data_IF_200845639559
#
_entry.id   IF_200845639559
#
_cell.length_a   1.000
_cell.length_b   1.000
_cell.length_c   1.000
_cell.angle_alpha   90.00
_cell.angle_beta   90.00
_cell.angle_gamma   90.00
#
_symmetry.space_group_name_H-M   'P 1'
#
loop_
_entity.id
_entity.type
_entity.pdbx_description
1 polymer ?
#
# COMPACT_ATOMS: atom_id res chain seq x y z
N UNK A 1 -10.89 -23.60 0.81
CA UNK A 1 -10.52 -22.60 1.50
C UNK A 1 -11.87 -22.19 1.90
N UNK A 2 -12.28 -21.93 3.28
CA UNK A 2 -13.59 -21.71 4.01
C UNK A 2 -14.03 -20.23 3.87
N UNK A 3 -14.86 -19.78 3.15
CA UNK A 3 -15.53 -18.28 3.22
C UNK A 3 -15.78 -18.61 4.87
N UNK A 4 -15.45 -18.61 5.82
CA UNK A 4 -15.83 -18.48 6.62
C UNK A 4 -15.48 -17.24 7.87
N UNK A 5 -14.40 -16.66 7.49
CA UNK A 5 -13.92 -15.36 7.88
C UNK A 5 -14.79 -13.88 7.38
N UNK A 6 -15.33 -13.97 5.63
CA UNK A 6 -15.69 -13.20 5.04
C UNK A 6 -17.13 -12.72 5.42
N UNK A 7 -17.81 -13.78 5.84
CA UNK A 7 -19.19 -13.27 6.35
C UNK A 7 -20.00 -12.28 7.40
N UNK A 8 -19.06 -11.83 7.96
CA UNK A 8 -19.19 -10.55 8.95
C UNK A 8 -18.50 -9.09 8.68
N UNK A 9 -17.47 -9.33 7.37
CA UNK A 9 -16.57 -8.36 6.46
C UNK A 9 -17.65 -7.09 6.17
N UNK A 10 -17.88 -6.19 6.64
CA UNK A 10 -18.41 -4.94 6.03
C UNK A 10 -17.91 -3.21 5.76
N UNK A 11 -16.87 -4.28 5.55
CA UNK A 11 -15.83 -3.13 4.72
C UNK A 11 -14.11 -3.47 4.59
N UNK A 12 -13.34 -3.27 3.41
CA UNK A 12 -12.08 -3.60 2.63
C UNK A 12 -11.45 -2.10 2.70
N UNK A 13 -10.26 -2.56 4.01
CA UNK A 13 -9.11 -1.42 3.68
C UNK A 13 -7.79 -1.53 2.77
N UNK A 14 -7.91 -1.54 1.58
CA UNK A 14 -6.62 -1.66 0.71
C UNK A 14 -5.08 -1.25 1.44
N UNK A 15 -4.37 -1.76 1.58
CA UNK A 15 -3.42 -1.09 0.54
C UNK A 15 -3.22 -0.64 -0.85
N UNK A 16 -2.09 0.08 -1.00
CA UNK A 16 -2.43 0.23 -2.78
C UNK A 16 -0.83 -0.44 -2.92
N UNK A 17 0.57 -0.03 -2.63
CA UNK A 17 1.59 -0.33 -3.93
C UNK A 17 1.71 -2.14 -2.86
N UNK A 18 1.84 -2.90 -4.22
CA UNK A 18 2.32 -4.41 -3.88
C UNK A 18 0.94 -5.13 -3.44
N UNK A 19 -0.16 -4.16 -3.37
CA UNK A 19 -1.38 -4.55 -3.23
C UNK A 19 -2.38 -4.73 -4.66
N UNK A 20 -2.93 -3.23 -4.83
CA UNK A 20 -3.26 -2.79 -6.15
C UNK A 20 -2.74 -2.35 -7.03
N UNK A 21 -1.36 -2.10 -7.20
CA UNK A 21 -0.24 -1.96 -8.16
C UNK A 21 0.60 -3.01 -7.93
N UNK A 22 1.06 -3.66 -8.96
CA UNK A 22 2.43 -4.59 -9.01
C UNK A 22 3.85 -3.64 -8.62
N UNK A 23 4.58 -4.20 -7.32
CA UNK A 23 5.44 -3.40 -7.21
C UNK A 23 6.40 -2.69 -7.95
N UNK A 24 7.21 -4.37 -8.37
CA UNK A 24 8.09 -3.96 -8.94
C UNK A 24 8.43 -3.09 -10.37
N UNK A 25 6.83 -3.71 -11.05
CA UNK A 25 6.81 -2.83 -12.35
C UNK A 25 6.39 -1.44 -12.09
N UNK A 26 6.15 -1.51 -10.56
CA UNK A 26 5.76 0.39 -11.24
C UNK A 26 6.59 1.08 -10.05
N UNK A 27 7.34 0.65 -8.75
CA UNK A 27 8.37 1.45 -7.98
C UNK A 27 9.57 1.37 -8.55
N UNK A 28 10.17 -0.01 -9.22
CA UNK A 28 11.57 -0.15 -9.86
C UNK A 28 12.05 1.39 -10.38
N UNK A 29 11.25 1.84 -11.53
CA UNK A 29 11.61 2.98 -12.11
C UNK A 29 11.60 4.12 -11.24
N UNK A 30 10.67 4.44 -10.19
CA UNK A 30 10.32 5.45 -9.11
C UNK A 30 11.56 5.37 -8.10
N UNK A 31 11.97 4.19 -7.71
CA UNK A 31 12.89 3.79 -6.45
C UNK A 31 14.55 4.40 -7.25
N UNK A 32 14.59 4.32 -8.23
CA UNK A 32 15.74 4.64 -9.29
C UNK A 32 15.56 6.41 -9.37
N UNK A 33 14.68 7.13 -10.02
CA UNK A 33 14.51 8.21 -10.01
C UNK A 33 14.53 9.05 -8.48
N UNK A 34 14.35 8.37 -7.37
CA UNK A 34 13.96 8.62 -5.82
C UNK A 34 16.05 9.19 -5.35
N UNK A 35 16.60 7.90 -5.66
CA UNK A 35 17.97 7.49 -5.50
C UNK A 35 18.57 8.78 -6.52
N UNK A 36 18.12 9.03 -7.31
CA UNK A 36 18.81 9.98 -8.60
C UNK A 36 18.90 11.31 -8.18
N UNK A 37 17.52 11.48 -7.41
CA UNK A 37 17.35 12.48 -6.86
C UNK A 37 17.93 13.26 -5.96
N UNK A 38 17.93 12.13 -5.04
CA UNK A 38 18.61 11.86 -3.56
C UNK A 38 20.50 12.36 -3.96
N UNK A 39 20.88 12.28 -4.43
CA UNK A 39 22.31 12.05 -5.27
C UNK A 39 22.80 13.55 -5.56
N UNK A 40 22.07 14.25 -5.85
CA UNK A 40 22.37 15.40 -6.20
C UNK A 40 23.27 16.04 -7.49
N UNK A 41 23.03 14.70 -8.25
CA UNK A 41 24.24 14.57 -9.77
C UNK A 41 25.68 13.74 -9.17
N UNK A 42 25.99 13.25 -8.42
CA UNK A 42 26.52 12.07 -7.85
C UNK A 42 26.47 10.79 -8.31
N UNK A 43 26.96 10.27 -9.68
CA UNK A 43 26.70 9.04 -10.40
C UNK A 43 27.31 7.91 -9.27
N UNK A 44 28.19 7.99 -8.83
CA UNK A 44 28.46 6.80 -7.05
C UNK A 44 27.88 7.19 -6.07
N UNK A 45 27.08 8.09 -5.97
CA UNK A 45 26.38 7.84 -4.82
C UNK A 45 24.71 7.15 -4.89
N UNK A 46 24.18 7.49 -6.41
CA UNK A 46 22.99 6.97 -6.58
C UNK A 46 22.74 5.32 -6.34
N UNK A 47 23.72 4.31 -6.69
CA UNK A 47 23.63 2.82 -6.66
C UNK A 47 23.66 2.51 -4.95
N UNK A 48 24.37 3.70 -4.22
CA UNK A 48 24.58 3.22 -2.80
C UNK A 48 22.96 3.79 -1.81
N UNK A 49 22.62 4.59 -2.40
CA UNK A 49 21.01 5.23 -2.07
C UNK A 49 20.50 4.06 -2.25
N UNK A 50 20.25 3.45 -3.50
CA UNK A 50 19.40 2.32 -3.71
C UNK A 50 19.65 1.29 -2.70
N UNK A 51 20.81 0.53 -3.20
CA UNK A 51 20.96 -0.36 -2.09
C UNK A 51 20.64 0.00 -0.50
N UNK A 52 21.10 0.69 0.40
CA UNK A 52 20.68 1.27 1.49
C UNK A 52 19.24 1.37 2.03
N UNK A 53 18.38 1.80 1.52
CA UNK A 53 17.16 1.57 0.75
C UNK A 53 16.46 0.55 0.39
N UNK A 54 17.65 -0.38 0.45
CA UNK A 54 16.81 -2.16 -0.02
C UNK A 54 16.46 -2.21 -1.04
N UNK A 55 17.27 -1.67 -2.58
CA UNK A 55 16.95 -2.67 -2.94
C UNK A 55 18.06 -2.26 -4.37
N UNK A 56 18.52 -3.61 -4.71
CA UNK A 56 19.68 -4.01 -5.71
C UNK A 56 19.76 -3.22 -6.62
N UNK A 57 21.01 -2.18 -6.82
CA UNK A 57 20.75 -1.61 -8.40
C UNK A 57 20.89 -2.05 -9.57
N UNK A 58 21.52 -3.70 -8.99
CA UNK A 58 21.70 -4.16 -10.54
C UNK A 58 20.49 -5.27 -11.12
N UNK A 59 19.76 -6.16 -10.01
CA UNK A 59 18.96 -6.84 -10.04
C UNK A 59 16.97 -6.02 -10.52
N UNK A 60 17.57 -4.95 -9.51
CA UNK A 60 16.26 -3.92 -9.10
C UNK A 60 15.33 -4.96 -8.26
N UNK A 61 15.46 -5.62 -7.54
CA UNK A 61 14.54 -6.41 -6.57
C UNK A 61 14.67 -5.73 -5.12
N UNK A 62 13.80 -5.48 -4.60
CA UNK A 62 13.04 -4.40 -3.33
C UNK A 62 13.20 -5.54 -2.22
N UNK A 63 13.94 -5.68 -1.43
CA UNK A 63 14.06 -6.16 0.15
C UNK A 63 12.60 -6.33 0.43
N UNK A 64 12.28 -7.45 0.86
CA UNK A 64 10.99 -7.25 1.89
C UNK A 64 11.27 -6.06 3.40
N UNK A 65 10.40 -5.93 3.61
CA UNK A 65 10.34 -4.27 5.06
C UNK A 65 11.53 -3.91 4.99
N UNK A 66 12.25 -3.48 4.00
CA UNK A 66 13.12 -2.34 3.44
C UNK A 66 12.61 -1.21 3.71
N UNK A 67 13.57 0.01 3.40
CA UNK A 67 13.08 1.55 3.79
C UNK A 67 12.14 1.68 2.61
N UNK A 68 13.14 1.37 0.96
CA UNK A 68 12.31 1.49 -0.01
C UNK A 68 11.03 0.71 -0.69
N UNK A 69 10.79 -0.22 0.55
CA UNK A 69 9.81 -1.32 0.19
C UNK A 69 8.57 -1.00 1.17
N UNK A 70 8.62 -0.27 2.81
CA UNK A 70 7.66 -0.07 3.36
C UNK A 70 7.71 1.75 3.84
N UNK A 71 8.73 2.09 3.78
CA UNK A 71 8.77 3.46 4.24
C UNK A 71 7.89 4.80 3.51
N UNK A 72 7.57 5.61 4.50
CA UNK A 72 7.03 6.74 3.88
C UNK A 72 8.34 7.71 3.02
N UNK A 73 7.74 8.87 2.32
CA UNK A 73 8.88 9.82 2.05
C UNK A 73 9.83 10.48 2.98
N UNK A 74 9.02 11.11 3.90
CA UNK A 74 9.99 11.23 4.92
C UNK A 74 10.71 10.24 5.55
N UNK A 75 10.50 8.72 5.90
CA UNK A 75 11.66 8.27 6.11
C UNK A 75 12.67 8.00 5.44
N UNK A 76 11.99 8.02 4.17
CA UNK A 76 13.10 7.14 2.83
C UNK A 76 13.82 8.71 2.74
N UNK A 77 13.31 10.13 2.64
CA UNK A 77 14.38 11.43 3.15
C UNK A 77 15.54 11.00 4.49
N UNK A 78 14.66 11.15 5.30
CA UNK A 78 15.97 10.41 6.36
C UNK A 78 16.97 9.84 6.56
N UNK A 79 16.79 8.54 5.44
CA UNK A 79 17.79 7.26 5.04
C UNK A 79 18.64 7.62 4.75
N UNK A 80 17.94 8.25 3.29
CA UNK A 80 19.03 8.71 2.17
C UNK A 80 19.93 9.91 2.81
N UNK A 81 19.62 11.14 3.16
CA UNK A 81 20.18 12.12 4.11
C UNK A 81 21.48 11.19 5.25
N UNK A 82 20.99 10.21 5.62
CA UNK A 82 21.91 9.34 6.92
C UNK A 82 22.80 8.66 6.10
N UNK A 83 22.44 8.12 4.67
CA UNK A 83 23.70 7.12 3.75
C UNK A 83 24.51 8.23 2.68
N UNK A 84 24.15 9.64 2.86
CA UNK A 84 25.29 10.51 2.37
C UNK A 84 24.76 11.91 1.22
N UNK A 85 23.16 11.60 1.25
CA UNK A 85 22.69 12.27 0.40
C UNK A 85 22.74 14.07 1.30
N UNK A 86 23.28 14.66 0.10
CA UNK A 86 23.67 16.11 0.53
C UNK A 86 22.80 17.08 0.64
N UNK A 87 20.99 16.29 0.28
CA UNK A 87 19.57 17.28 0.44
C UNK A 87 19.43 17.22 1.84
N UNK A 88 19.04 18.32 2.25
CA UNK A 88 18.16 18.14 3.60
C UNK A 88 16.95 17.81 3.47
N UNK A 89 16.89 16.95 4.96
CA UNK A 89 15.77 16.19 4.69
C UNK A 89 14.39 16.87 4.23
N UNK A 90 13.78 18.07 4.99
CA UNK A 90 12.83 18.32 4.74
C UNK A 90 12.62 18.64 3.22
N UNK A 91 13.43 19.31 2.77
CA UNK A 91 13.75 19.72 1.61
C UNK A 91 13.72 18.20 0.45
N UNK A 92 14.35 17.20 0.16
CA UNK A 92 14.36 15.99 -0.12
C UNK A 92 12.57 15.28 0.33
N UNK A 93 12.19 15.30 1.48
CA UNK A 93 10.82 15.07 1.29
C UNK A 93 10.10 15.30 0.49
N UNK A 94 9.69 16.88 0.51
CA UNK A 94 8.39 17.50 -0.90
C UNK A 94 8.98 16.89 -2.16
N UNK A 95 10.76 17.00 -2.58
CA UNK A 95 10.81 16.39 -3.99
C UNK A 95 10.42 14.67 -4.21
N UNK A 96 10.50 14.24 -3.12
CA UNK A 96 10.10 12.94 -2.81
C UNK A 96 8.52 12.70 -3.32
N UNK A 97 7.74 13.26 -2.23
CA UNK A 97 6.69 13.45 -2.62
C UNK A 97 5.67 13.98 -3.92
N UNK A 98 6.09 15.00 -4.49
CA UNK A 98 6.54 15.46 -5.44
C UNK A 98 6.02 14.23 -6.41
N UNK A 99 7.62 13.75 -6.81
CA UNK A 99 8.05 12.67 -7.44
C UNK A 99 6.72 11.43 -7.13
N UNK A 100 6.46 10.67 -6.27
CA UNK A 100 5.47 10.05 -5.64
C UNK A 100 3.74 10.39 -6.07
N UNK A 101 3.79 11.77 -6.16
CA UNK A 101 2.12 11.88 -7.05
C UNK A 101 2.42 11.59 -8.05
N UNK A 102 3.36 11.96 -9.42
CA UNK A 102 3.75 11.40 -10.83
C UNK A 102 3.83 9.94 -10.81
N UNK A 103 4.19 9.11 -9.67
CA UNK A 103 4.90 7.57 -10.06
C UNK A 103 3.45 7.26 -10.73
N UNK A 104 2.15 8.19 -10.21
CA UNK A 104 0.77 6.63 -10.78
C UNK A 104 0.93 6.98 -12.26
N UNK A 105 1.65 8.21 -13.09
CA UNK A 105 1.92 7.41 -14.76
C UNK A 105 2.25 6.60 -14.90
N UNK A 106 3.23 5.79 -13.96
CA UNK A 106 4.23 4.64 -14.11
C UNK A 106 3.39 3.52 -13.63
N UNK A 107 2.21 3.65 -12.78
CA UNK A 107 1.42 2.76 -12.30
C UNK A 107 1.61 1.24 -12.90
N UNK A 108 1.62 0.44 -12.71
CA UNK A 108 0.55 -0.92 -13.68
C UNK A 108 -0.10 -1.76 -12.37
N UNK A 109 -1.36 -2.01 -12.79
CA UNK A 109 -2.40 -2.24 -12.17
C UNK A 109 -2.62 -3.60 -11.94
N UNK A 110 -2.47 -4.51 -11.12
CA UNK A 110 -2.70 -5.84 -10.76
C UNK A 110 -3.89 -6.32 -11.78
N UNK A 111 -5.16 -5.95 -11.61
CA UNK A 111 -6.04 -6.40 -12.46
C UNK A 111 -7.08 -4.83 -12.89
N UNK A 112 -8.03 -4.94 -13.57
CA UNK A 112 -8.63 -3.65 -13.46
C UNK A 112 -9.54 -3.20 -12.56
N UNK A 113 -8.92 -2.41 -11.83
CA UNK A 113 -9.34 -1.75 -10.48
C UNK A 113 -10.74 -0.95 -10.39
N UNK A 114 -10.93 -0.70 -11.73
CA UNK A 114 -12.54 0.46 -11.63
C UNK A 114 -13.16 -0.60 -11.55
N UNK A 115 -12.96 -2.04 -12.37
CA UNK A 115 -14.45 -3.19 -12.43
C UNK A 115 -14.58 -3.53 -11.33
N UNK A 116 -13.44 -4.27 -10.30
CA UNK A 116 -13.19 -4.53 -9.23
C UNK A 116 -14.00 -3.87 -8.15
N UNK A 117 -13.44 -2.54 -7.75
CA UNK A 117 -14.15 -2.03 -7.16
C UNK A 117 -15.78 -1.47 -6.52
N UNK A 118 -15.80 -1.29 -7.85
CA UNK A 118 -17.43 -1.12 -8.68
C UNK A 118 -18.17 -2.83 -8.39
N UNK A 119 -17.69 -4.54 -8.62
CA UNK A 119 -18.29 -5.34 -7.71
C UNK A 119 -18.47 -5.04 -6.76
N UNK A 120 -16.99 -4.63 -5.71
CA UNK A 120 -16.97 -5.03 -4.15
C UNK A 120 -18.00 -3.87 -3.87
N UNK A 121 -18.27 -3.10 -4.15
CA UNK A 121 -19.37 -1.62 -3.88
C UNK A 121 -20.95 -2.50 -4.13
N UNK A 122 -21.02 -3.23 -5.45
CA UNK A 122 -22.45 -3.39 -5.62
C UNK A 122 -22.91 -4.71 -4.59
N UNK A 123 -21.86 -5.44 -4.03
CA UNK A 123 -21.96 -6.44 -2.51
C UNK A 123 -21.97 -5.44 -1.02
N UNK A 124 -22.69 -3.91 -1.26
CA UNK A 124 -22.64 -3.30 -0.28
C UNK A 124 -21.70 -3.17 0.90
N UNK A 125 -19.72 -3.64 0.37
CA UNK A 125 -18.82 -3.22 1.24
C UNK A 125 -18.43 -2.06 0.62
N UNK A 126 -17.97 -1.36 2.46
CA UNK A 126 -17.40 0.05 2.22
C UNK A 126 -15.87 -0.06 2.47
N UNK A 127 -15.10 0.72 1.33
CA UNK A 127 -14.20 0.53 0.29
C UNK A 127 -13.31 2.01 0.75
N UNK A 128 -11.92 1.16 1.42
CA UNK A 128 -10.93 2.50 1.48
C UNK A 128 -9.59 2.16 0.87
N UNK A 129 -8.71 2.86 0.88
CA UNK A 129 -7.06 2.76 0.65
C UNK A 129 -6.20 3.50 1.69
N UNK A 130 -5.38 2.89 2.57
CA UNK A 130 -4.29 2.98 3.17
C UNK A 130 -3.53 3.03 2.79
N UNK A 131 -2.17 3.68 3.01
CA UNK A 131 -0.78 3.88 2.14
C UNK A 131 0.36 4.27 3.15
N UNK A 132 1.71 4.21 2.90
CA UNK A 132 2.63 5.18 3.36
C UNK A 132 2.85 5.78 1.94
N UNK A 133 2.52 5.98 1.10
CA UNK A 133 2.42 7.11 0.54
C UNK A 133 1.43 8.07 1.17
N UNK A 134 1.79 9.85 0.08
CA UNK A 134 0.82 10.68 1.02
C UNK A 134 -0.61 10.19 -0.18
N UNK A 135 -1.20 10.93 0.59
CA UNK A 135 -2.98 11.05 -0.13
C UNK A 135 -3.16 11.45 -1.19
N UNK A 136 -2.05 12.82 -1.90
CA UNK A 136 -2.29 12.66 -3.44
C UNK A 136 -1.82 11.84 -3.70
N UNK A 137 -0.70 11.21 -3.83
CA UNK A 137 -0.18 10.11 -5.02
C UNK A 137 -1.63 8.92 -4.99
N UNK A 138 -2.21 8.46 -3.47
CA UNK A 138 -3.38 7.87 -3.80
C UNK A 138 -4.07 8.19 -4.50
N UNK A 139 -4.79 9.62 -4.46
CA UNK A 139 -6.14 10.03 -4.81
C UNK A 139 -5.61 10.09 -6.52
N UNK A 140 -4.49 10.32 -6.96
CA UNK A 140 -4.24 10.38 -8.41
C UNK A 140 -4.18 8.70 -9.30
N UNK A 141 -3.73 8.45 -7.98
CA UNK A 141 -3.55 6.51 -8.87
C UNK A 141 -5.40 6.22 -8.80
N UNK A 142 -6.31 6.59 -7.71
CA UNK A 142 -7.59 6.51 -7.84
C UNK A 142 -8.46 7.03 -9.34
N UNK A 143 -7.50 7.57 -9.27
CA UNK A 143 -8.61 8.93 -10.72
C UNK A 143 -7.95 8.09 -12.15
N UNK A 144 -6.48 7.66 -11.96
CA UNK A 144 -6.32 7.10 -13.41
C UNK A 144 -6.79 5.76 -13.42
N UNK A 145 -6.92 4.90 -12.39
CA UNK A 145 -7.67 3.88 -12.73
C UNK A 145 -9.03 3.64 -12.37
N UNK A 146 -9.33 4.84 -12.10
CA UNK A 146 -11.38 5.00 -12.59
C UNK A 146 -11.76 4.58 -10.75
N UNK A 147 -11.28 4.48 -10.09
CA UNK A 147 -12.16 4.09 -8.88
C UNK A 147 -12.11 4.83 -7.32
N UNK A 148 -12.04 6.23 -8.06
CA UNK A 148 -11.65 6.87 -7.00
C UNK A 148 -12.90 7.01 -6.28
N UNK A 149 -14.09 7.05 -7.27
CA UNK A 149 -16.00 7.19 -6.83
C UNK A 149 -16.20 6.11 -6.24
N UNK A 150 -15.49 4.82 -5.97
CA UNK A 150 -15.82 3.91 -5.25
C UNK A 150 -15.06 3.93 -3.78
N UNK A 151 -14.10 4.65 -3.59
CA UNK A 151 -13.71 4.83 -1.96
C UNK A 151 -14.69 5.59 -1.12
N UNK A 152 -14.60 5.26 0.54
CA UNK A 152 -15.16 5.81 1.08
C UNK A 152 -13.71 6.59 2.40
N UNK A 153 -12.92 6.24 1.98
CA UNK A 153 -11.84 6.49 2.80
C UNK A 153 -10.65 6.23 1.93
N UNK A 154 -9.49 7.82 2.30
CA UNK A 154 -8.55 7.73 1.78
C UNK A 154 -7.54 7.93 2.55
N UNK A 155 -6.51 7.03 3.02
CA UNK A 155 -5.32 7.95 3.94
C UNK A 155 -4.13 7.57 3.40
N UNK A 156 -3.24 8.17 3.85
CA UNK A 156 -1.74 8.38 3.06
C UNK A 156 -0.50 8.75 4.43
N UNK A 157 0.03 8.83 5.13
CA UNK A 157 1.01 9.09 5.95
C UNK A 157 0.97 10.47 6.62
N UNK A 158 0.24 11.30 5.42
CA UNK A 158 0.15 12.78 5.70
C UNK A 158 -0.97 12.82 5.93
N UNK A 159 -2.07 12.40 6.45
CA UNK A 159 -3.34 12.85 6.66
C UNK A 159 -3.86 12.51 7.99
N UNK A 160 -2.61 12.70 8.97
CA UNK A 160 -3.53 12.74 10.22
C UNK A 160 -3.40 11.36 11.07
N UNK A 161 -3.65 10.32 10.76
CA UNK A 161 -3.68 8.94 10.83
C UNK A 161 -2.58 8.15 11.94
N UNK A 162 -1.63 8.57 11.80
CA UNK A 162 -0.68 7.84 11.88
C UNK A 162 0.19 7.37 11.01
N UNK A 163 1.22 6.19 11.07
CA UNK A 163 1.73 5.46 10.14
C UNK A 163 1.76 4.63 9.99
N UNK A 164 1.66 3.32 9.54
CA UNK A 164 1.54 1.81 9.78
C UNK A 164 3.08 1.62 10.27
N UNK A 165 2.99 0.31 10.92
CA UNK A 165 1.66 -0.14 11.73
C UNK A 165 0.85 -0.29 13.12
N UNK A 166 0.73 0.99 12.72
CA UNK A 166 0.31 2.02 13.63
C UNK A 166 -1.33 1.76 13.32
N UNK A 167 -2.49 1.92 14.04
CA UNK A 167 -4.00 1.53 14.44
C UNK A 167 -4.62 2.84 13.43
N UNK A 168 -4.21 3.67 13.43
CA UNK A 168 -5.10 4.87 12.95
C UNK A 168 -5.55 5.33 11.55
N UNK A 169 -4.95 4.96 10.85
CA UNK A 169 -5.39 4.42 9.39
C UNK A 169 -7.07 3.76 9.07
N UNK A 170 -6.96 2.69 10.26
CA UNK A 170 -7.95 1.79 10.09
C UNK A 170 -9.31 2.09 10.68
N UNK A 171 -8.39 2.74 11.97
CA UNK A 171 -9.72 3.60 12.81
C UNK A 171 -10.07 4.80 12.33
N UNK A 172 -9.68 5.33 11.76
CA UNK A 172 -10.15 6.55 10.60
C UNK A 172 -10.77 6.10 9.37
N UNK A 173 -10.91 4.99 8.87
CA UNK A 173 -11.70 4.31 8.39
C UNK A 173 -12.70 4.03 8.69
N UNK A 174 -12.97 3.04 10.03
CA UNK A 174 -14.02 2.37 10.93
C UNK A 174 -14.85 3.95 11.49
N UNK A 175 -14.11 4.62 11.55
CA UNK A 175 -15.08 6.13 12.39
C UNK A 175 -15.75 6.90 10.99
N UNK A 176 -15.10 6.71 9.57
CA UNK A 176 -15.49 7.34 8.50
C UNK A 176 -17.11 6.87 8.28
N UNK A 177 -16.51 5.59 8.28
CA UNK A 177 -18.05 4.74 7.17
C UNK A 177 -19.10 3.84 8.41
N UNK A 178 -18.78 3.98 9.57
CA UNK A 178 -19.55 3.80 10.78
C UNK A 178 -19.46 2.39 11.05
N UNK A 179 -18.15 1.43 11.10
CA UNK A 179 -18.66 -0.50 11.26
C UNK A 179 -17.48 0.17 12.30
N UNK A 180 -17.47 -1.50 12.72
CA UNK A 180 -15.96 -1.62 14.20
C UNK A 180 -15.10 -2.14 13.39
N UNK A 181 -14.06 -2.39 13.84
CA UNK A 181 -12.73 -2.88 13.27
C UNK A 181 -12.84 -4.66 12.86
N UNK A 182 -13.68 -5.04 14.01
CA UNK A 182 -13.68 -6.63 13.63
C UNK A 182 -14.51 -7.10 12.53
N UNK A 183 -15.14 -5.59 11.60
CA UNK A 183 -16.14 -5.95 10.53
C UNK A 183 -15.04 -5.44 9.56
N UNK A 184 -13.66 -5.40 9.61
CA UNK A 184 -13.13 -5.15 8.20
C UNK A 184 -12.00 -5.78 8.14
N UNK A 185 -11.59 -6.33 6.74
CA UNK A 185 -10.54 -6.69 5.72
C UNK A 185 -9.59 -5.67 6.07
N UNK A 186 -8.06 -5.73 6.51
CA UNK A 186 -6.81 -5.28 5.85
C UNK A 186 -6.86 -6.60 5.37
N UNK A 187 -6.34 -5.62 4.00
CA UNK A 187 -5.79 -6.22 2.70
C UNK A 187 -4.44 -5.76 1.86
N UNK A 188 -3.58 -6.43 2.20
CA UNK A 188 -1.63 -5.38 2.10
C UNK A 188 -0.67 -6.51 1.33
N UNK A 189 0.55 -6.25 1.26
CA UNK A 189 1.55 -7.27 0.68
C UNK A 189 2.72 -7.32 1.54
N UNK A 190 2.39 -6.36 2.80
CA UNK A 190 3.29 -5.86 3.54
C UNK A 190 3.20 -6.76 4.83
N UNK A 191 4.47 -7.44 5.82
CA UNK A 191 4.37 -7.49 7.39
C UNK A 191 4.09 -5.95 8.40
N UNK A 192 4.14 -4.82 7.35
CA UNK A 192 3.36 -3.35 8.45
C UNK A 192 1.86 -3.42 8.41
N UNK A 193 1.28 -3.54 6.82
CA UNK A 193 -0.20 -3.97 6.38
C UNK A 193 -1.05 -5.13 7.70
N UNK A 194 -0.54 -6.32 8.23
CA UNK A 194 -0.87 -6.97 9.05
C UNK A 194 -0.44 -6.59 9.94
N UNK A 195 -0.05 -6.09 10.69
CA UNK A 195 0.69 -5.92 12.13
C UNK A 195 -0.52 -4.49 12.12
N UNK A 196 -0.42 -3.42 11.54
CA UNK A 196 -1.93 -2.07 11.69
C UNK A 196 -3.04 -3.30 11.56
N UNK A 197 -3.63 -4.06 10.94
CA UNK A 197 -4.84 -4.54 10.82
C UNK A 197 -4.77 -5.34 12.41
N UNK A 198 -3.81 -6.16 12.86
CA UNK A 198 -3.26 -6.53 14.53
C UNK A 198 -3.60 -5.97 15.16
N UNK A 199 -2.98 -4.58 15.02
CA UNK A 199 -3.55 -3.55 16.20
C UNK A 199 -4.25 -2.68 16.43
N UNK A 200 -5.06 -2.81 14.80
CA UNK A 200 -6.50 -1.98 14.97
C UNK A 200 -7.79 -3.26 16.01
N UNK A 201 -7.42 -4.56 15.51
CA UNK A 201 -8.50 -5.28 15.93
C UNK A 201 -9.39 -6.04 14.35
N UNK A 202 -9.00 -5.46 13.40
CA UNK A 202 -9.32 -6.33 12.57
C UNK A 202 -9.94 -7.90 12.50
N UNK A 203 -11.32 -8.03 11.84
CA UNK A 203 -12.28 -9.17 11.75
C UNK A 203 -11.25 -10.01 10.58
N UNK A 204 -10.07 -9.50 9.48
CA UNK A 204 -9.85 -10.44 8.53
C UNK A 204 -8.49 -10.02 8.68
N UNK A 205 -7.13 -10.14 8.43
CA UNK A 205 -5.84 -9.88 7.61
C UNK A 205 -5.50 -10.94 6.25
N UNK A 206 -5.50 -10.39 5.12
CA UNK A 206 -5.39 -11.13 4.04
C UNK A 206 -4.11 -10.26 3.35
N UNK A 207 -3.68 -11.12 3.33
CA UNK A 207 -2.16 -10.89 2.68
C UNK A 207 -1.93 -11.14 0.76
N UNK A 208 -1.50 -10.57 0.50
CA UNK A 208 -1.17 -10.85 -1.18
C UNK A 208 0.47 -10.77 -1.41
N UNK A 209 0.42 -11.95 -2.66
CA UNK A 209 2.32 -11.50 -2.95
C UNK A 209 2.25 -10.96 -4.31
N UNK A 210 1.49 -9.72 -4.73
CA UNK A 210 2.29 -8.66 -5.77
C UNK A 210 2.99 -7.77 -5.38
N UNK A 211 3.60 -7.63 -3.97
CA UNK A 211 4.66 -6.89 -3.63
C UNK A 211 5.47 -7.55 -3.12
N UNK A 212 6.31 -6.48 -2.11
CA UNK A 212 7.85 -7.15 -1.92
C UNK A 212 8.14 -8.36 -0.32
N UNK A 213 6.35 -8.44 -0.14
CA UNK A 213 6.59 -9.36 0.73
C UNK A 213 6.32 -11.15 0.70
N UNK A 214 7.25 -11.75 1.33
CA UNK A 214 6.92 -13.25 1.22
C UNK A 214 6.04 -13.82 1.59
N UNK A 215 5.94 -15.32 1.05
CA UNK A 215 4.58 -16.08 1.16
C UNK A 215 4.59 -16.65 2.86
N UNK A 216 6.30 -16.84 2.74
CA UNK A 216 6.69 -17.35 4.38
C UNK A 216 6.16 -16.38 5.55
N UNK A 217 6.96 -15.28 5.49
CA UNK A 217 6.73 -14.44 6.16
C UNK A 217 5.58 -13.49 6.33
N UNK A 218 4.63 -13.22 5.27
CA UNK A 218 3.11 -13.28 5.12
C UNK A 218 2.01 -13.80 5.88
N UNK A 219 2.15 -14.97 5.59
CA UNK A 219 1.61 -16.03 6.03
C UNK A 219 1.30 -16.74 7.93
N UNK A 220 2.68 -16.02 8.09
CA UNK A 220 2.84 -16.18 9.69
C UNK A 220 1.99 -14.91 10.31
N UNK A 221 1.63 -13.67 9.76
CA UNK A 221 1.32 -12.45 10.20
C UNK A 221 -0.27 -12.65 9.71
N UNK A 222 -0.43 -13.10 8.26
CA UNK A 222 -1.93 -12.97 8.40
C UNK A 222 -3.11 -14.69 8.37
N UNK A 223 -4.13 -14.06 8.29
CA UNK A 223 -5.39 -15.27 8.36
C UNK A 223 -5.59 -15.80 7.25
N UNK A 224 -5.12 -15.23 5.54
CA UNK A 224 -5.36 -15.43 4.39
C UNK A 224 -3.80 -15.02 3.36
N UNK A 225 -3.59 -15.87 2.95
CA UNK A 225 -2.14 -15.70 1.86
C UNK A 225 -2.81 -16.02 0.61
N UNK A 226 -3.17 -14.79 -0.50
CA UNK A 226 -3.52 -14.97 -1.54
C UNK A 226 -2.26 -14.60 -2.56
N UNK A 227 -2.24 -14.97 -3.69
CA UNK A 227 -1.36 -14.81 -4.78
C UNK A 227 -1.35 -13.19 -5.57
N UNK A 228 -2.48 -12.74 -5.40
CA UNK A 228 -3.13 -11.26 -5.81
C UNK A 228 -4.58 -11.15 -5.49
N UNK A 229 -5.20 -9.37 -5.47
CA UNK A 229 -6.84 -9.52 -5.28
C UNK A 229 -7.35 -9.81 -6.18
N UNK A 230 -7.32 -10.52 -7.23
CA UNK A 230 -8.37 -10.78 -7.79
C UNK A 230 -9.10 -12.05 -7.41
N UNK A 231 -8.34 -12.70 -6.75
CA UNK A 231 -8.89 -14.07 -5.35
C UNK A 231 -9.79 -13.55 -4.72
N UNK A 232 -9.82 -12.38 -3.89
CA UNK A 232 -10.37 -11.98 -3.42
C UNK A 232 -12.33 -11.97 -3.62
N UNK A 233 -12.12 -12.14 -4.49
CA UNK A 233 -13.90 -12.14 -4.71
C UNK A 233 -14.49 -13.56 -4.11
N UNK A 234 -13.38 -14.65 -5.01
CA UNK A 234 -13.97 -16.09 -4.16
C UNK A 234 -14.15 -16.14 -2.66
N UNK A 235 -13.88 -15.30 -2.32
CA UNK A 235 -13.94 -15.55 -0.67
C UNK A 235 -15.06 -14.75 -0.16
N UNK A 236 -15.57 -13.90 -0.46
CA UNK A 236 -16.77 -12.88 -0.29
C UNK A 236 -17.85 -14.24 -0.36
N UNK A 237 -18.94 -14.17 0.74
CA UNK A 237 -20.15 -14.45 0.39
C UNK A 237 -20.83 -13.82 -1.17
N UNK A 238 -21.95 -14.77 -1.53
CA UNK A 238 -22.72 -14.62 -2.88
C UNK A 238 -23.26 -13.75 -2.41
N UNK A 239 -23.82 -12.44 -3.45
CA UNK A 239 -24.14 -11.36 -3.00
C UNK A 239 -25.63 -11.69 -2.92
N UNK A 240 -26.46 -11.21 -1.55
CA UNK A 240 -27.74 -11.49 -1.50
C UNK A 240 -28.24 -10.38 -2.59
N UNK A 241 -29.72 -11.71 -3.69
CA UNK A 241 -30.39 -11.53 -4.40
C UNK A 241 -30.89 -10.30 -3.99
N UNK A 242 -31.04 -9.44 -4.77
CA UNK A 242 -31.93 -8.55 -4.23
C UNK A 242 -33.63 -8.65 -4.41
N UNK A 243 -34.14 -8.75 -3.45
CA UNK A 243 -35.72 -9.30 -3.68
C UNK A 243 -36.56 -7.68 -4.16
#
# INVERSE_FOLDING_TARGET
>A
MTSAGFEKIAGILFDKDGTLLRYDESWGPVNREAARIAAAGDADLEPQLLFSGGMDPVSGHTRPDSLLAAGNAAEIAAGFVSAGSPIEVDELTRLLDDLFVRSAEFSVPVTDLSALFSRLKARGLKLGVASSDNEEAIRQTAIRFGFIDHLDFIAGYDSGHGVKPEPGMVLGFCRTVGIEPSAVAMVGDNNHDMHMGRNAGVGLKVAVLTGTGSRETLSAASDICLDDITLLESLLPEAAEAH
#
